data_IF_805556119880
#
_entry.id   IF_805556119880
#
_cell.length_a   1.000
_cell.length_b   1.000
_cell.length_c   1.000
_cell.angle_alpha   90.00
_cell.angle_beta   90.00
_cell.angle_gamma   90.00
#
_symmetry.space_group_name_H-M   'P 1'
#
loop_
_entity.id
_entity.type
_entity.pdbx_description
1 polymer ?
#
# COMPACT_ATOMS: atom_id res chain seq x y z
N UNK A 1 8.21 -15.36 -33.52
CA UNK A 1 8.36 -17.10 -33.99
C UNK A 1 9.33 -17.50 -32.45
N UNK A 2 10.07 -16.64 -31.66
CA UNK A 2 10.49 -16.83 -30.85
C UNK A 2 9.77 -17.50 -29.33
N UNK A 3 8.90 -16.89 -29.31
CA UNK A 3 7.80 -17.04 -28.51
C UNK A 3 7.23 -18.17 -28.62
N UNK A 4 6.76 -18.62 -29.27
CA UNK A 4 5.80 -19.87 -29.46
C UNK A 4 6.42 -21.27 -29.41
N UNK A 5 7.95 -21.31 -29.27
CA UNK A 5 8.47 -22.61 -29.08
C UNK A 5 8.89 -23.11 -27.75
N UNK A 6 8.49 -21.91 -26.77
CA UNK A 6 8.22 -22.49 -24.96
C UNK A 6 7.01 -22.84 -24.40
N UNK A 7 6.11 -23.14 -25.52
CA UNK A 7 5.12 -23.88 -24.66
C UNK A 7 5.14 -25.14 -24.94
N UNK A 8 5.74 -25.72 -26.44
CA UNK A 8 4.77 -27.22 -26.90
C UNK A 8 5.76 -28.08 -27.05
N UNK A 9 7.61 -28.26 -26.25
CA UNK A 9 8.52 -28.93 -26.20
C UNK A 9 9.36 -29.55 -25.54
N UNK A 10 9.10 -29.40 -24.00
CA UNK A 10 9.49 -29.56 -22.92
C UNK A 10 9.64 -31.22 -22.32
N UNK A 11 10.27 -32.26 -23.09
CA UNK A 11 10.60 -33.27 -22.12
C UNK A 11 10.22 -33.00 -20.77
N UNK A 12 9.48 -34.02 -20.03
CA UNK A 12 9.13 -34.35 -18.41
C UNK A 12 10.45 -33.99 -17.54
N UNK A 13 11.43 -34.20 -18.27
CA UNK A 13 12.29 -34.08 -17.06
C UNK A 13 12.89 -32.43 -16.71
N UNK A 14 12.49 -31.46 -17.92
CA UNK A 14 13.21 -29.97 -17.35
C UNK A 14 12.21 -29.19 -17.31
N UNK A 15 11.59 -29.25 -15.82
CA UNK A 15 10.81 -27.83 -15.35
C UNK A 15 11.54 -26.87 -15.08
N UNK A 16 11.21 -25.91 -15.96
CA UNK A 16 12.10 -24.52 -15.63
C UNK A 16 11.25 -23.79 -14.44
N UNK A 17 11.58 -23.97 -13.39
CA UNK A 17 10.88 -23.48 -11.96
C UNK A 17 11.01 -22.16 -12.24
N UNK A 18 10.09 -21.42 -12.88
CA UNK A 18 10.34 -19.63 -13.06
C UNK A 18 10.87 -19.30 -11.28
N UNK A 19 11.81 -18.56 -11.39
CA UNK A 19 12.70 -18.33 -10.29
C UNK A 19 11.78 -16.96 -9.33
N UNK A 20 10.94 -17.38 -8.07
CA UNK A 20 10.12 -16.56 -7.26
C UNK A 20 10.49 -15.15 -7.35
N UNK A 21 11.32 -14.86 -6.46
CA UNK A 21 11.59 -13.14 -6.29
C UNK A 21 12.60 -12.66 -7.30
N UNK A 22 13.10 -13.63 -7.57
CA UNK A 22 14.23 -12.94 -8.72
C UNK A 22 13.94 -12.70 -9.82
N UNK A 23 12.89 -13.16 -10.75
CA UNK A 23 12.24 -13.13 -12.04
C UNK A 23 12.07 -11.48 -12.36
N UNK A 24 11.55 -10.93 -11.69
CA UNK A 24 11.46 -9.32 -11.72
C UNK A 24 12.71 -8.53 -12.34
N UNK A 25 13.82 -8.90 -11.35
CA UNK A 25 15.12 -8.17 -11.34
C UNK A 25 15.66 -8.53 -12.59
N UNK A 26 15.95 -9.98 -12.99
CA UNK A 26 16.85 -10.67 -14.24
C UNK A 26 16.13 -10.09 -15.75
N UNK A 27 14.73 -9.69 -15.69
CA UNK A 27 14.27 -8.90 -16.58
C UNK A 27 14.51 -7.45 -16.75
N UNK A 28 14.28 -6.84 -15.58
CA UNK A 28 14.49 -5.40 -15.75
C UNK A 28 15.96 -5.13 -15.77
N UNK A 29 17.18 -6.16 -15.40
CA UNK A 29 18.23 -5.83 -14.96
C UNK A 29 18.76 -6.67 -17.37
N UNK A 30 18.06 -7.26 -17.75
CA UNK A 30 18.23 -7.58 -19.01
C UNK A 30 17.55 -6.29 -19.81
N UNK A 31 17.08 -5.69 -19.58
CA UNK A 31 15.98 -4.52 -20.46
C UNK A 31 17.00 -3.24 -19.69
N UNK A 32 17.55 -3.39 -19.05
CA UNK A 32 18.52 -2.57 -19.19
C UNK A 32 19.85 -2.50 -19.86
N UNK A 33 20.59 -3.88 -19.73
CA UNK A 33 21.77 -4.03 -20.19
C UNK A 33 21.54 -4.33 -21.84
N UNK A 34 19.90 -4.08 -22.37
CA UNK A 34 19.76 -4.11 -23.95
C UNK A 34 19.98 -2.77 -24.17
N UNK A 35 20.37 -1.74 -23.04
CA UNK A 35 20.30 0.15 -23.62
C UNK A 35 21.93 0.30 -23.96
N UNK A 36 22.02 0.39 -25.12
CA UNK A 36 23.49 1.18 -25.40
C UNK A 36 23.76 2.52 -24.80
N UNK A 37 22.81 3.12 -24.43
CA UNK A 37 22.92 4.53 -23.79
C UNK A 37 23.02 4.54 -22.15
N UNK A 38 23.27 3.65 -21.53
CA UNK A 38 24.08 3.45 -20.18
C UNK A 38 25.12 2.95 -20.01
N UNK A 39 25.85 4.11 -18.89
CA UNK A 39 27.28 3.55 -18.38
C UNK A 39 27.10 2.23 -17.72
N UNK A 40 28.00 0.79 -18.19
CA UNK A 40 27.94 0.10 -17.88
C UNK A 40 27.34 -0.42 -16.44
N UNK A 41 28.10 0.56 -15.77
CA UNK A 41 28.06 0.66 -14.03
C UNK A 41 27.47 1.01 -13.27
N UNK A 42 26.44 1.65 -13.97
CA UNK A 42 25.29 2.59 -12.92
C UNK A 42 24.37 2.04 -12.20
N UNK A 43 24.19 1.29 -12.60
CA UNK A 43 22.41 0.42 -12.32
C UNK A 43 23.57 -1.00 -12.06
N UNK A 44 23.87 -1.87 -11.90
CA UNK A 44 25.29 -2.89 -11.67
C UNK A 44 24.87 -3.18 -10.08
N UNK A 45 24.84 -2.17 -9.19
CA UNK A 45 24.27 -2.30 -7.96
C UNK A 45 22.39 -3.00 -7.58
N UNK A 46 21.86 -3.04 -8.96
CA UNK A 46 20.36 -3.23 -8.79
C UNK A 46 20.22 -4.59 -8.73
N UNK A 47 19.83 -5.14 -7.34
CA UNK A 47 20.12 -6.36 -6.60
C UNK A 47 18.23 -7.00 -5.80
N UNK A 48 18.04 -8.25 -6.06
CA UNK A 48 16.94 -8.76 -5.36
C UNK A 48 17.25 -9.25 -3.88
N UNK A 49 18.57 -8.75 -3.68
CA UNK A 49 18.66 -8.79 -2.46
C UNK A 49 18.60 -7.65 -1.25
N UNK A 50 18.10 -6.48 -2.20
CA UNK A 50 17.72 -5.04 -1.59
C UNK A 50 16.10 -5.05 -2.57
N UNK A 51 15.23 -5.51 -2.29
CA UNK A 51 13.61 -5.36 -2.77
C UNK A 51 13.46 -4.15 -2.88
N UNK A 52 13.79 -3.20 -1.43
CA UNK A 52 13.59 -2.31 -1.62
C UNK A 52 14.04 -0.78 -1.85
N UNK A 53 14.54 -1.16 -3.53
CA UNK A 53 14.92 0.00 -4.37
C UNK A 53 14.25 0.50 -5.54
N UNK A 54 14.52 1.13 -5.72
CA UNK A 54 14.62 1.99 -7.70
C UNK A 54 15.37 2.59 -8.24
N UNK A 55 15.27 2.90 -9.48
CA UNK A 55 16.21 3.82 -10.04
C UNK A 55 15.48 4.84 -10.65
N UNK A 56 16.38 5.65 -11.03
CA UNK A 56 16.27 7.03 -12.08
C UNK A 56 16.99 6.44 -13.51
N UNK A 57 15.89 6.40 -14.51
CA UNK A 57 16.69 6.57 -15.87
C UNK A 57 15.86 7.37 -17.21
N UNK A 58 16.92 8.19 -17.13
CA UNK A 58 16.58 9.41 -18.50
C UNK A 58 15.10 10.10 -18.19
N UNK A 59 15.18 10.70 -16.65
CA UNK A 59 14.30 11.73 -16.06
C UNK A 59 12.71 10.74 -15.97
N UNK A 60 12.85 9.44 -15.66
CA UNK A 60 11.61 8.54 -15.43
C UNK A 60 12.16 7.86 -13.87
N UNK A 61 11.38 7.83 -13.12
CA UNK A 61 11.75 6.57 -11.75
C UNK A 61 10.98 5.57 -11.67
N UNK A 62 11.83 4.08 -11.48
CA UNK A 62 11.34 2.77 -11.31
C UNK A 62 11.28 2.13 -10.16
N UNK A 63 10.44 1.96 -9.16
CA UNK A 63 10.16 1.04 -8.31
C UNK A 63 10.20 -0.57 -8.29
N UNK A 64 10.48 -0.98 -7.57
CA UNK A 64 10.45 -2.71 -7.25
C UNK A 64 8.57 -2.48 -6.56
N UNK A 65 8.02 -3.15 -6.80
CA UNK A 65 6.21 -3.49 -6.34
C UNK A 65 6.51 -3.91 -4.82
N UNK A 66 7.70 -4.07 -4.36
CA UNK A 66 7.83 -4.75 -3.20
C UNK A 66 8.49 -3.61 -2.20
N UNK A 67 8.63 -2.37 -2.53
CA UNK A 67 9.01 -1.31 -2.03
C UNK A 67 7.87 -0.17 -1.81
N UNK A 68 7.74 0.08 -0.73
CA UNK A 68 7.24 1.38 -0.19
C UNK A 68 6.39 2.15 -1.21
N UNK A 69 7.54 2.88 -1.89
CA UNK A 69 7.62 3.93 -2.69
C UNK A 69 6.48 3.51 -3.90
N UNK A 70 6.93 2.18 -4.65
CA UNK A 70 5.85 1.48 -5.35
C UNK A 70 4.66 1.28 -5.00
N UNK A 71 4.20 0.79 -3.61
CA UNK A 71 3.03 0.32 -3.14
C UNK A 71 2.40 1.64 -3.23
N UNK A 72 2.84 2.77 -2.77
CA UNK A 72 1.99 4.01 -2.48
C UNK A 72 2.00 4.45 -3.89
N UNK A 73 2.67 4.53 -5.15
CA UNK A 73 2.26 5.59 -5.93
C UNK A 73 1.53 4.49 -7.10
N UNK A 74 1.75 2.91 -7.21
CA UNK A 74 1.15 2.23 -7.82
C UNK A 74 -0.12 2.87 -8.62
N UNK A 75 -1.52 3.21 -7.60
CA UNK A 75 -2.68 3.56 -8.15
C UNK A 75 -2.20 4.26 -9.54
N UNK A 76 -1.10 5.93 -9.30
CA UNK A 76 -0.95 6.38 -10.79
C UNK A 76 -0.60 5.74 -11.78
N UNK A 77 0.39 4.57 -11.89
CA UNK A 77 1.07 4.09 -12.44
C UNK A 77 0.62 3.03 -13.32
N UNK A 78 1.73 2.01 -13.98
CA UNK A 78 1.63 0.57 -14.14
C UNK A 78 2.10 -0.19 -12.95
N UNK A 79 2.16 -1.24 -13.24
CA UNK A 79 2.67 -2.39 -12.23
C UNK A 79 2.83 -3.43 -14.12
N UNK A 80 4.30 -3.37 -14.06
CA UNK A 80 4.87 -4.75 -15.28
C UNK A 80 5.84 -5.60 -14.92
N UNK A 81 5.60 -6.65 -14.45
CA UNK A 81 6.43 -7.61 -14.05
C UNK A 81 7.50 -7.36 -12.79
N UNK A 82 6.54 -7.21 -11.70
CA UNK A 82 7.11 -6.64 -10.63
C UNK A 82 8.04 -5.73 -10.30
N UNK A 83 7.53 -4.38 -11.40
CA UNK A 83 7.88 -2.97 -11.46
C UNK A 83 7.30 -2.05 -11.75
N UNK A 84 6.70 -0.45 -10.71
CA UNK A 84 6.24 -0.04 -10.51
C UNK A 84 6.52 1.35 -11.98
N UNK A 85 6.12 1.71 -12.54
CA UNK A 85 6.27 3.16 -13.14
C UNK A 85 6.01 3.18 -14.46
N UNK A 86 6.27 4.09 -15.77
CA UNK A 86 7.23 4.73 -15.32
C UNK A 86 6.91 6.30 -14.02
N UNK A 87 7.41 6.60 -13.15
CA UNK A 87 6.74 7.66 -12.22
C UNK A 87 7.78 8.87 -12.52
N UNK A 88 7.40 9.71 -11.90
CA UNK A 88 7.39 10.94 -12.23
C UNK A 88 9.00 11.44 -11.44
N UNK A 89 9.92 12.33 -11.87
CA UNK A 89 11.19 11.98 -11.26
C UNK A 89 11.50 13.20 -10.69
N UNK A 90 12.89 12.58 -9.96
CA UNK A 90 13.15 13.06 -8.20
C UNK A 90 14.43 13.87 -9.20
N UNK A 91 14.43 15.34 -8.28
CA UNK A 91 15.21 16.07 -8.56
C UNK A 91 17.16 15.78 -7.64
N UNK A 92 16.33 14.70 -6.61
CA UNK A 92 17.31 14.30 -5.46
C UNK A 92 18.27 13.19 -6.05
N UNK A 93 18.44 12.47 -7.57
CA UNK A 93 18.88 11.35 -8.09
C UNK A 93 19.41 11.93 -9.24
N UNK A 94 20.84 11.46 -9.89
CA UNK A 94 20.84 11.87 -11.12
C UNK A 94 20.55 11.32 -12.09
N UNK A 95 20.51 11.18 -13.50
CA UNK A 95 19.90 11.28 -14.41
C UNK A 95 19.53 9.59 -15.08
N UNK A 96 20.65 9.00 -14.12
CA UNK A 96 20.48 7.36 -14.00
C UNK A 96 21.35 7.03 -13.03
N UNK A 97 20.61 6.32 -11.57
CA UNK A 97 21.07 6.40 -10.39
C UNK A 97 19.78 4.86 -9.65
N UNK A 98 20.79 4.54 -8.42
CA UNK A 98 19.93 3.86 -7.90
C UNK A 98 19.44 4.12 -6.73
N UNK A 99 18.48 3.96 -5.87
CA UNK A 99 18.04 4.56 -4.80
C UNK A 99 17.35 3.34 -3.92
N UNK A 100 18.12 3.08 -2.35
CA UNK A 100 17.77 2.14 -1.90
C UNK A 100 16.83 2.82 -0.45
N UNK A 101 15.74 2.15 -0.36
CA UNK A 101 14.54 2.75 0.23
C UNK A 101 14.63 2.56 2.10
N UNK A 102 14.77 3.61 2.99
CA UNK A 102 15.01 3.21 4.00
C UNK A 102 14.08 3.35 5.19
N UNK A 103 12.96 1.74 4.98
CA UNK A 103 11.42 1.65 5.54
C UNK A 103 12.07 1.06 6.94
N UNK A 104 10.87 1.37 7.91
CA UNK A 104 10.80 0.40 9.01
C UNK A 104 9.81 -0.27 9.05
N UNK A 105 9.75 -1.44 9.82
CA UNK A 105 8.52 -2.53 10.55
C UNK A 105 7.49 -1.99 10.52
N UNK A 106 6.54 -2.29 9.77
CA UNK A 106 4.95 -1.99 9.71
C UNK A 106 4.34 -1.94 11.43
N UNK A 107 3.63 -1.49 12.20
CA UNK A 107 3.34 -1.48 13.42
C UNK A 107 2.31 -2.28 13.83
N UNK A 108 1.24 -2.79 13.22
CA UNK A 108 0.55 -3.92 13.66
C UNK A 108 1.29 -5.17 12.16
N UNK A 109 1.17 -6.10 13.14
CA UNK A 109 2.05 -7.51 12.98
C UNK A 109 0.75 -8.68 12.86
N UNK A 110 0.18 -9.22 12.17
CA UNK A 110 -0.47 -10.61 12.44
C UNK A 110 0.01 -11.49 13.32
N UNK A 111 -0.40 -11.83 14.36
CA UNK A 111 0.01 -13.26 15.10
C UNK A 111 -0.76 -14.77 14.63
N UNK A 112 -0.23 -15.93 15.01
CA UNK A 112 -1.06 -16.46 14.96
C UNK A 112 -2.34 -16.75 15.58
N UNK A 113 -2.45 -16.09 16.54
CA UNK A 113 -3.85 -16.12 17.34
C UNK A 113 -4.87 -15.43 16.45
N UNK A 114 -4.57 -14.40 16.03
CA UNK A 114 -5.50 -13.68 14.68
C UNK A 114 -5.66 -14.40 13.63
N UNK A 115 -4.79 -15.30 12.88
CA UNK A 115 -5.01 -16.70 11.80
C UNK A 115 -6.34 -17.42 12.46
N UNK A 116 -5.73 -17.83 13.73
CA UNK A 116 -7.42 -18.75 14.19
C UNK A 116 -8.76 -18.05 14.66
N UNK A 117 -8.83 -16.88 14.97
CA UNK A 117 -9.46 -16.35 15.36
C UNK A 117 -10.16 -15.33 14.07
N UNK A 118 -9.64 -15.79 12.91
CA UNK A 118 -10.04 -15.08 11.93
C UNK A 118 -11.64 -15.21 11.67
N UNK A 119 -12.14 -16.39 11.81
CA UNK A 119 -13.29 -16.72 11.06
C UNK A 119 -14.29 -15.90 11.88
N UNK A 120 -14.50 -16.11 13.39
CA UNK A 120 -15.07 -15.87 14.24
C UNK A 120 -14.86 -14.16 14.06
N UNK A 121 -14.04 -13.26 14.48
CA UNK A 121 -13.67 -11.96 13.74
C UNK A 121 -14.60 -11.02 12.86
N UNK A 122 -14.71 -12.58 11.52
CA UNK A 122 -15.23 -11.97 10.43
C UNK A 122 -16.64 -12.68 10.17
N UNK A 123 -17.36 -13.33 11.03
CA UNK A 123 -18.75 -14.13 10.78
C UNK A 123 -19.63 -12.68 10.31
N UNK A 124 -20.06 -12.61 9.16
CA UNK A 124 -21.20 -12.42 8.58
C UNK A 124 -22.59 -11.81 9.92
N UNK A 125 -22.68 -12.88 10.58
CA UNK A 125 -23.85 -13.22 11.60
C UNK A 125 -24.00 -12.54 12.55
N UNK A 126 -22.43 -11.98 13.06
CA UNK A 126 -22.14 -12.03 14.03
C UNK A 126 -21.68 -12.58 15.66
N UNK A 127 -21.97 -13.02 16.49
CA UNK A 127 -21.83 -14.17 17.99
C UNK A 127 -22.98 -15.24 17.47
N UNK A 128 -23.22 -16.34 17.51
CA UNK A 128 -23.72 -17.18 17.32
C UNK A 128 -24.97 -17.21 18.45
N UNK A 129 -25.88 -17.46 17.78
CA UNK A 129 -27.38 -16.38 18.43
C UNK A 129 -28.46 -17.63 17.51
N UNK A 130 -29.49 -18.14 18.98
CA UNK A 130 -30.88 -18.48 18.07
C UNK A 130 -31.51 -17.76 17.19
N UNK A 131 -31.34 -16.16 17.35
CA UNK A 131 -32.28 -15.35 16.23
C UNK A 131 -31.51 -14.80 15.74
N UNK A 132 -31.29 -13.93 14.64
CA UNK A 132 -30.76 -12.67 14.07
C UNK A 132 -31.71 -11.61 13.86
N UNK A 133 -31.71 -10.83 14.75
CA UNK A 133 -32.66 -9.17 14.46
C UNK A 133 -32.26 -8.99 13.32
N UNK A 134 -33.13 -8.40 12.35
CA UNK A 134 -32.90 -7.42 11.07
C UNK A 134 -32.69 -6.44 11.60
N UNK A 135 -33.13 -5.94 12.76
CA UNK A 135 -32.65 -4.67 12.71
C UNK A 135 -31.48 -4.19 13.59
N UNK A 136 -30.43 -5.26 13.54
CA UNK A 136 -28.77 -5.44 14.27
C UNK A 136 -28.15 -5.77 12.69
N UNK A 137 -29.02 -5.01 11.47
CA UNK A 137 -27.99 -5.39 10.60
C UNK A 137 -28.24 -3.56 9.30
N UNK A 138 -26.94 -3.34 9.40
CA UNK A 138 -26.89 -1.95 8.37
C UNK A 138 -26.96 -2.21 6.86
N UNK A 139 -27.31 -2.27 5.81
CA UNK A 139 -27.02 -1.84 4.13
C UNK A 139 -26.18 -0.71 4.35
N UNK A 140 -24.68 -0.98 3.85
CA UNK A 140 -24.18 0.52 3.38
C UNK A 140 -24.01 0.39 2.09
N UNK A 141 -23.69 2.23 1.99
CA UNK A 141 -23.57 2.58 0.92
C UNK A 141 -22.40 3.33 1.04
N UNK A 142 -21.36 3.48 0.38
CA UNK A 142 -20.25 4.76 0.11
C UNK A 142 -20.77 5.92 -0.54
N UNK A 143 -20.66 6.86 0.40
CA UNK A 143 -20.57 8.04 -0.28
C UNK A 143 -19.99 8.56 -1.52
N UNK A 144 -20.25 8.60 -2.80
CA UNK A 144 -20.18 8.40 -3.90
C UNK A 144 -20.57 9.91 -4.15
N UNK A 145 -21.25 11.00 -4.11
CA UNK A 145 -21.42 11.99 -4.33
C UNK A 145 -20.98 13.51 -4.04
N UNK A 146 -19.72 12.92 -3.14
CA UNK A 146 -18.52 13.79 -2.70
C UNK A 146 -17.34 13.83 -3.24
N UNK A 147 -17.20 13.76 -4.63
CA UNK A 147 -16.05 13.76 -4.95
C UNK A 147 -14.75 14.94 -4.97
N UNK A 148 -13.42 14.49 -4.66
CA UNK A 148 -12.67 15.16 -4.38
C UNK A 148 -11.73 15.02 -5.18
N UNK A 149 -11.37 16.26 -6.19
CA UNK A 149 -10.49 16.66 -7.00
C UNK A 149 -9.48 17.83 -6.52
N UNK A 150 -9.34 17.69 -5.33
CA UNK A 150 -8.08 18.81 -4.73
C UNK A 150 -6.93 18.39 -4.46
N UNK A 151 -6.47 16.92 -4.58
CA UNK A 151 -5.31 16.43 -4.53
C UNK A 151 -4.42 16.28 -5.59
N UNK A 152 -3.04 16.41 -5.28
CA UNK A 152 -2.30 16.51 -7.08
C UNK A 152 -0.89 16.25 -5.90
N UNK A 153 -0.61 14.64 -6.40
CA UNK A 153 1.08 14.49 -6.30
C UNK A 153 1.82 15.45 -6.78
N UNK A 154 2.73 15.84 -6.07
CA UNK A 154 3.62 17.04 -6.78
C UNK A 154 4.97 16.53 -7.14
N UNK A 155 6.03 15.80 -6.15
CA UNK A 155 6.91 15.56 -6.68
C UNK A 155 7.55 14.16 -5.29
N UNK A 156 8.34 13.31 -6.05
CA UNK A 156 9.08 12.83 -4.64
C UNK A 156 10.13 12.73 -4.22
N UNK A 157 10.10 13.62 -2.83
CA UNK A 157 11.54 13.71 -2.56
C UNK A 157 12.15 12.77 -1.87
N UNK A 158 13.58 12.53 -2.52
CA UNK A 158 14.56 11.78 -1.26
C UNK A 158 15.80 12.35 -0.45
N UNK A 159 16.38 11.71 1.03
CA UNK A 159 16.36 12.71 1.59
C UNK A 159 17.77 11.67 1.87
N UNK A 160 19.18 11.88 1.30
CA UNK A 160 20.06 10.95 1.77
C UNK A 160 20.16 10.67 3.65
N UNK A 161 19.84 9.46 3.95
CA UNK A 161 19.74 9.29 5.36
C UNK A 161 21.38 8.89 5.79
N UNK A 162 21.62 9.74 7.25
CA UNK A 162 22.54 10.03 7.91
C UNK A 162 23.26 8.51 7.96
N UNK A 163 22.63 7.40 8.06
CA UNK A 163 23.09 5.75 8.01
C UNK A 163 24.45 5.45 7.10
N UNK A 164 24.27 6.61 5.98
CA UNK A 164 25.26 6.06 5.01
C UNK A 164 26.65 6.76 5.27
N UNK A 165 27.74 5.36 5.13
CA UNK A 165 29.38 5.89 5.67
C UNK A 165 29.38 7.13 4.61
N UNK A 166 30.43 8.09 5.03
CA UNK A 166 30.69 9.20 4.62
C UNK A 166 31.96 8.55 3.49
N UNK A 167 31.54 8.82 2.24
CA UNK A 167 32.30 7.72 1.55
C UNK A 167 31.43 6.72 0.46
N UNK A 168 29.95 6.56 1.06
CA UNK A 168 29.89 5.32 0.36
C UNK A 168 29.57 5.54 -0.99
N UNK A 169 29.09 7.14 -1.25
CA UNK A 169 29.02 7.34 -3.13
C UNK A 169 30.00 7.75 -3.40
N UNK A 170 31.01 7.32 -2.86
CA UNK A 170 32.79 7.45 -3.83
C UNK A 170 32.46 6.05 -3.99
N UNK A 171 32.82 5.12 -2.97
CA UNK A 171 32.38 3.70 -3.64
C UNK A 171 32.33 3.14 -4.26
N UNK A 172 31.07 3.58 -5.42
CA UNK A 172 29.93 3.32 -5.84
C UNK A 172 28.60 2.24 -4.99
N UNK A 173 28.92 2.56 -3.94
CA UNK A 173 27.47 1.83 -3.45
C UNK A 173 26.41 2.47 -3.18
N UNK A 174 25.93 1.94 -3.60
CA UNK A 174 24.11 2.36 -3.76
C UNK A 174 23.59 3.47 -2.27
N UNK A 175 23.40 4.23 -2.19
CA UNK A 175 23.09 5.35 -1.13
C UNK A 175 21.44 4.81 -0.77
N UNK A 176 21.22 5.04 0.52
CA UNK A 176 20.09 4.61 1.68
C UNK A 176 19.64 6.27 1.62
N UNK A 177 18.17 6.24 0.69
CA UNK A 177 17.17 7.77 1.46
C UNK A 177 16.01 7.17 2.00
N UNK A 178 16.00 8.63 3.15
CA UNK A 178 14.19 8.89 3.32
C UNK A 178 13.59 9.17 2.24
N UNK A 179 12.28 8.31 1.92
CA UNK A 179 11.75 8.81 0.80
C UNK A 179 10.40 10.04 1.65
N UNK A 180 10.02 10.91 0.92
CA UNK A 180 8.71 11.46 0.98
C UNK A 180 7.94 12.28 -0.04
N UNK A 181 6.94 12.10 0.07
CA UNK A 181 5.94 12.61 -1.18
C UNK A 181 5.52 13.80 -1.18
N UNK A 182 5.00 14.62 -1.59
CA UNK A 182 4.85 15.99 -1.57
C UNK A 182 3.58 15.82 -2.09
N UNK A 183 2.20 16.62 -1.51
CA UNK A 183 0.78 16.73 -2.22
C UNK A 183 0.37 17.94 -2.63
N UNK A 184 -0.12 18.37 -3.22
CA UNK A 184 -0.80 19.75 -3.31
C UNK A 184 -2.19 19.46 -2.68
N UNK A 185 -2.85 20.31 -1.80
CA UNK A 185 -4.19 19.99 -1.15
C UNK A 185 -4.57 21.36 -1.07
N UNK A 186 -5.55 21.93 -1.75
CA UNK A 186 -6.29 23.22 -1.60
C UNK A 186 -5.15 24.22 -2.02
N UNK A 187 -4.10 23.95 -3.12
CA UNK A 187 -2.77 25.24 -3.15
C UNK A 187 -1.90 25.14 -1.91
N UNK A 188 -2.25 24.34 -1.10
CA UNK A 188 -1.17 23.80 -0.10
C UNK A 188 -0.15 23.12 -0.05
N UNK A 189 1.17 22.55 -0.19
CA UNK A 189 1.90 21.50 -0.11
C UNK A 189 1.99 21.02 1.66
N UNK A 190 2.10 19.82 1.28
CA UNK A 190 2.13 18.39 2.62
C UNK A 190 3.15 17.46 2.09
N UNK A 191 3.89 17.24 2.74
CA UNK A 191 5.01 16.70 3.04
C UNK A 191 4.83 15.10 3.81
N UNK A 192 4.14 14.38 2.75
CA UNK A 192 4.24 12.76 4.18
C UNK A 192 5.57 11.75 3.82
N UNK A 193 5.90 11.62 4.73
CA UNK A 193 7.57 10.54 4.82
C UNK A 193 6.89 9.21 4.98
N UNK A 194 7.25 8.42 3.64
CA UNK A 194 6.89 7.17 3.48
C UNK A 194 7.70 6.48 4.49
N UNK A 195 7.31 5.79 5.94
CA UNK A 195 8.53 6.03 6.62
C UNK A 195 8.11 3.87 7.37
N UNK A 196 6.98 3.61 7.47
CA UNK A 196 6.92 2.38 7.35
C UNK A 196 6.50 1.36 6.12
N UNK A 197 7.03 0.13 6.09
CA UNK A 197 6.72 -0.64 5.19
C UNK A 197 5.52 -1.33 5.19
N UNK A 198 4.25 -1.08 4.98
CA UNK A 198 2.89 -1.44 4.76
C UNK A 198 2.49 -2.30 4.19
N UNK A 199 1.70 -2.92 3.87
CA UNK A 199 1.00 -4.36 3.14
C UNK A 199 -0.15 -3.75 3.07
N UNK A 200 -0.68 -3.08 1.54
CA UNK A 200 -1.94 -2.72 1.04
C UNK A 200 -2.95 -4.19 0.39
N UNK A 201 -3.28 -4.31 0.97
CA UNK A 201 -4.52 -6.10 0.74
C UNK A 201 -5.80 -5.57 0.16
N UNK A 202 -5.48 -5.99 -0.92
CA UNK A 202 -6.68 -5.99 -1.93
C UNK A 202 -8.28 -6.67 -1.63
N UNK A 203 -8.75 -6.09 -1.04
CA UNK A 203 -10.13 -6.83 -0.84
C UNK A 203 -10.99 -7.73 -2.08
N UNK A 204 -11.69 -8.88 -1.72
CA UNK A 204 -12.02 -10.32 -1.98
C UNK A 204 -13.15 -9.81 -2.97
N UNK A 205 -13.30 -9.97 -4.10
CA UNK A 205 -14.84 -9.18 -4.74
C UNK A 205 -15.51 -10.22 -4.20
N UNK A 206 -16.76 -9.50 -3.40
CA UNK A 206 -18.35 -10.05 -3.22
C UNK A 206 -19.04 -10.39 -3.97
N UNK A 207 -19.74 -11.52 -4.22
CA UNK A 207 -21.08 -11.99 -4.81
C UNK A 207 -22.33 -11.46 -4.28
N UNK A 208 -23.21 -10.98 -5.14
CA UNK A 208 -24.10 -10.50 -5.09
C UNK A 208 -24.27 -9.29 -4.47
N UNK A 209 -23.41 -8.66 -3.93
CA UNK A 209 -23.61 -7.45 -2.75
C UNK A 209 -24.69 -6.40 -3.27
N UNK A 210 -25.00 -5.38 -2.54
CA UNK A 210 -24.47 -5.04 -1.37
C UNK A 210 -24.97 -6.13 0.06
N UNK A 211 -24.21 -6.15 0.80
CA UNK A 211 -24.27 -7.38 2.18
C UNK A 211 -24.33 -6.22 3.21
N UNK A 212 -25.20 -6.84 4.16
CA UNK A 212 -25.31 -5.90 5.64
C UNK A 212 -24.09 -6.40 6.41
N UNK A 213 -23.82 -5.09 7.03
CA UNK A 213 -23.01 -5.39 8.02
C UNK A 213 -23.53 -5.02 10.09
N UNK A 214 -23.00 -6.38 10.58
CA UNK A 214 -23.63 -6.30 11.58
C UNK A 214 -23.49 -5.42 12.51
N UNK A 215 -23.74 -4.70 13.34
CA UNK A 215 -24.20 -3.48 14.34
C UNK A 215 -22.69 -3.41 14.94
N UNK A 216 -21.98 -4.49 15.37
CA UNK A 216 -20.90 -4.68 16.47
C UNK A 216 -19.89 -4.79 15.61
N UNK A 217 -19.49 -4.35 14.37
CA UNK A 217 -18.58 -3.90 13.30
C UNK A 217 -18.55 -2.32 13.65
N UNK A 218 -17.78 -1.86 14.44
CA UNK A 218 -17.46 -0.26 14.97
C UNK A 218 -16.90 0.33 13.33
N UNK A 219 -17.07 1.10 12.77
CA UNK A 219 -16.36 1.92 11.86
C UNK A 219 -16.54 3.03 11.88
N UNK A 220 -15.47 4.23 11.01
CA UNK A 220 -15.48 5.65 11.15
C UNK A 220 -15.39 5.81 9.92
N UNK A 221 -16.34 6.18 8.94
CA UNK A 221 -15.89 6.50 7.43
C UNK A 221 -15.57 8.10 7.18
N UNK A 222 -14.37 8.34 6.12
CA UNK A 222 -14.12 9.93 6.61
C UNK A 222 -14.10 9.69 4.76
N UNK A 223 -13.83 11.25 4.48
CA UNK A 223 -13.49 11.49 3.19
C UNK A 223 -11.55 11.73 3.12
N UNK A 224 -10.72 11.12 1.84
CA UNK A 224 -9.83 11.50 1.75
C UNK A 224 -9.19 12.94 2.14
N UNK A 225 -10.20 14.11 1.65
CA UNK A 225 -9.88 15.28 2.59
C UNK A 225 -9.32 15.56 3.33
N UNK A 226 -10.09 14.96 4.79
CA UNK A 226 -9.96 14.97 5.99
C UNK A 226 -9.04 14.22 6.65
N UNK A 227 -8.33 13.19 5.97
CA UNK A 227 -7.54 12.16 6.48
C UNK A 227 -6.21 12.78 7.22
N UNK A 228 -5.83 13.90 6.69
CA UNK A 228 -4.24 14.89 7.23
C UNK A 228 -5.15 15.05 8.76
N UNK A 229 -6.43 15.55 8.86
CA UNK A 229 -6.95 15.91 10.20
C UNK A 229 -6.71 14.55 11.44
N UNK A 230 -6.70 13.62 11.03
CA UNK A 230 -6.49 12.60 11.57
C UNK A 230 -5.22 11.88 12.07
N UNK A 231 -4.60 12.30 13.61
CA UNK A 231 -3.77 11.39 14.29
C UNK A 231 -3.94 11.00 15.28
N UNK A 232 -2.78 9.61 15.23
CA UNK A 232 -2.90 8.88 16.45
C UNK A 232 -3.74 7.52 16.40
N UNK A 233 -3.98 7.06 15.00
CA UNK A 233 -5.16 6.07 14.44
C UNK A 233 -4.77 4.67 15.09
N UNK A 234 -5.68 4.17 15.60
CA UNK A 234 -5.21 2.91 16.66
C UNK A 234 -4.91 2.60 17.47
N UNK A 235 -5.07 3.73 18.28
CA UNK A 235 -3.97 3.46 19.72
C UNK A 235 -2.54 3.44 19.58
N UNK A 236 -1.53 3.38 18.15
CA UNK A 236 -0.18 3.10 18.10
C UNK A 236 0.40 3.54 18.57
N UNK A 237 0.30 4.40 19.49
CA UNK A 237 1.27 5.26 20.49
C UNK A 237 1.03 4.66 22.16
N UNK A 238 -0.23 4.51 21.94
CA UNK A 238 -0.24 4.05 23.52
C UNK A 238 -0.06 2.89 23.95
N UNK A 239 0.22 1.26 23.15
CA UNK A 239 1.06 0.33 23.70
C UNK A 239 2.23 0.50 24.23
N UNK A 240 2.65 1.23 23.65
CA UNK A 240 4.49 1.86 24.46
C UNK A 240 4.12 2.14 26.37
N UNK A 241 3.79 1.89 26.84
CA UNK A 241 3.57 2.00 28.08
C UNK A 241 2.37 1.32 28.97
N UNK A 242 2.70 0.72 29.40
CA UNK A 242 2.53 0.42 31.33
C UNK A 242 2.35 -1.18 31.70
N UNK A 243 3.58 -1.86 31.40
CA UNK A 243 3.23 -2.96 32.83
C UNK A 243 3.20 -2.00 34.33
N UNK A 244 1.98 -2.60 34.51
CA UNK A 244 1.75 -2.45 36.04
C UNK A 244 1.17 -0.94 36.84
N UNK A 245 -0.19 -1.17 36.76
CA UNK A 245 -0.88 -0.99 38.05
C UNK A 245 -2.11 -0.95 38.14
N UNK A 246 -3.03 -2.13 38.39
CA UNK A 246 -4.58 -2.36 38.55
C UNK A 246 -4.55 -0.75 39.78
N UNK A 247 -5.74 0.69 39.85
CA UNK A 247 -6.52 1.23 40.08
C UNK A 247 -7.25 1.29 39.27
N UNK A 248 -8.80 1.26 39.69
CA UNK A 248 -9.83 1.47 39.19
C UNK A 248 -10.08 3.15 39.78
N UNK A 249 -10.12 3.76 38.21
CA UNK A 249 -10.99 4.89 38.75
C UNK A 249 -11.70 5.20 37.18
N UNK A 250 -13.15 5.24 37.65
CA UNK A 250 -14.57 5.21 36.53
C UNK A 250 -13.93 7.13 35.95
N UNK A 251 -13.68 6.94 34.82
CA UNK A 251 -14.14 7.73 33.82
C UNK A 251 -14.34 7.94 31.95
N UNK A 252 -15.60 7.76 31.93
CA UNK A 252 -15.98 7.82 30.43
C UNK A 252 -14.72 7.52 29.04
N UNK A 253 -15.65 6.52 28.60
CA UNK A 253 -15.31 7.00 26.82
C UNK A 253 -13.62 6.95 26.31
N UNK A 254 -13.15 6.02 26.62
CA UNK A 254 -11.78 5.83 25.98
C UNK A 254 -10.81 4.58 25.73
N UNK A 255 -11.86 3.48 25.71
CA UNK A 255 -11.25 2.16 25.45
C UNK A 255 -11.46 1.17 24.26
N UNK A 256 -12.33 2.01 23.39
CA UNK A 256 -12.69 1.16 22.06
C UNK A 256 -11.92 1.82 20.68
N UNK A 257 -10.92 2.32 20.91
CA UNK A 257 -10.43 3.06 19.21
C UNK A 257 -9.46 2.16 18.56
N UNK A 258 -9.35 0.89 19.44
CA UNK A 258 -7.94 0.23 18.76
C UNK A 258 -8.70 -0.96 17.75
N UNK A 259 -9.88 -0.90 18.18
CA UNK A 259 -10.43 -2.40 17.07
C UNK A 259 -10.95 -1.48 15.90
N UNK A 260 -11.55 -0.42 16.02
CA UNK A 260 -12.17 0.51 15.23
C UNK A 260 -11.69 0.52 13.89
N UNK A 261 -12.58 0.29 12.42
CA UNK A 261 -12.07 0.14 11.03
C UNK A 261 -12.02 2.10 10.69
N UNK A 262 -11.04 2.49 10.37
CA UNK A 262 -11.20 3.87 9.22
C UNK A 262 -11.58 3.64 8.00
N UNK A 263 -12.54 4.06 7.55
CA UNK A 263 -12.91 3.49 6.14
C UNK A 263 -12.40 4.99 5.13
N UNK A 264 -11.87 5.20 4.66
CA UNK A 264 -11.56 6.26 4.05
C UNK A 264 -11.37 6.08 2.14
N UNK A 265 -12.92 7.48 2.46
CA UNK A 265 -13.49 7.48 0.63
C UNK A 265 -12.41 8.06 -0.03
N UNK A 266 -11.73 7.52 -0.72
CA UNK A 266 -10.73 7.80 -1.75
C UNK A 266 -11.18 7.93 -3.26
N UNK A 267 -12.57 8.06 -3.81
CA UNK A 267 -13.00 8.45 -4.89
C UNK A 267 -12.56 9.60 -5.93
N UNK A 268 -12.85 9.42 -6.84
CA UNK A 268 -12.45 10.39 -8.33
C UNK A 268 -11.15 10.09 -8.83
N UNK A 269 -9.99 10.81 -8.25
CA UNK A 269 -9.27 11.48 -8.34
C UNK A 269 -7.77 9.82 -8.30
N UNK A 270 -6.92 9.18 -9.12
CA UNK A 270 -5.88 8.10 -8.65
C UNK A 270 -4.67 8.73 -7.69
N UNK A 271 -4.74 10.26 -7.42
CA UNK A 271 -4.36 10.69 -6.58
C UNK A 271 -4.52 10.97 -4.72
N UNK A 272 -5.60 10.61 -5.00
CA UNK A 272 -6.60 10.40 -3.42
C UNK A 272 -6.06 8.80 -2.74
N UNK A 273 -5.87 8.12 -3.88
CA UNK A 273 -5.73 6.61 -3.72
C UNK A 273 -3.82 6.35 -2.80
N UNK A 274 -3.64 7.39 -3.61
CA UNK A 274 -1.89 7.26 -3.52
C UNK A 274 -1.93 8.16 -1.86
N UNK A 275 -2.52 9.12 -1.72
CA UNK A 275 -2.63 10.25 -0.42
C UNK A 275 -2.77 9.24 0.73
N UNK A 276 -3.84 8.47 0.58
CA UNK A 276 -4.31 7.35 1.67
C UNK A 276 -3.23 6.12 1.68
N UNK A 277 -2.82 6.03 0.57
CA UNK A 277 -1.84 5.57 1.25
C UNK A 277 -0.13 5.48 1.29
N UNK A 278 -0.11 7.10 1.50
CA UNK A 278 1.16 7.91 1.58
C UNK A 278 0.50 7.50 3.08
N UNK A 279 -0.68 8.23 3.59
CA UNK A 279 -0.85 8.56 5.14
C UNK A 279 -0.84 7.16 5.84
N UNK A 280 -1.36 6.06 5.58
CA UNK A 280 -0.94 4.87 6.12
C UNK A 280 0.52 4.39 6.08
N UNK A 281 1.67 4.33 5.32
CA UNK A 281 2.59 4.49 5.34
C UNK A 281 3.66 5.56 6.59
N UNK A 282 2.96 6.31 6.03
CA UNK A 282 3.39 7.50 7.22
C UNK A 282 3.42 7.33 9.14
N UNK A 283 1.98 6.46 8.98
CA UNK A 283 2.11 6.22 10.42
C UNK A 283 2.21 4.66 10.81
N UNK A 284 2.53 3.84 9.95
CA UNK A 284 2.47 2.77 9.61
C UNK A 284 1.73 1.70 9.65
N UNK A 285 0.51 2.09 9.52
CA UNK A 285 -0.91 1.43 9.11
C UNK A 285 -1.00 0.55 7.97
N UNK A 286 -1.19 -0.52 8.21
CA UNK A 286 -1.68 -1.57 6.39
C UNK A 286 -3.19 -1.47 6.81
N UNK A 287 -3.61 -1.25 4.98
CA UNK A 287 -4.91 -0.99 4.90
C UNK A 287 -5.60 -2.22 3.89
N UNK A 288 -6.86 -2.27 3.86
CA UNK A 288 -7.07 -2.73 3.07
C UNK A 288 -7.48 -2.11 1.90
N UNK A 289 -7.42 -2.57 0.85
CA UNK A 289 -8.40 -2.05 -0.36
C UNK A 289 -9.18 -2.52 -1.29
N UNK A 290 -10.89 -1.67 -0.95
CA UNK A 290 -11.70 -2.22 -1.69
C UNK A 290 -12.05 -1.47 -2.84
N UNK A 291 -12.06 -2.38 -4.26
CA UNK A 291 -13.19 -1.48 -5.61
C UNK A 291 -14.53 -1.87 -5.24
N UNK A 292 -14.92 -0.61 -5.24
CA UNK A 292 -16.28 -0.54 -4.75
C UNK A 292 -17.59 -1.62 -5.89
N UNK A 293 -17.01 -1.72 -7.13
CA UNK A 293 -17.82 -1.97 -8.01
C UNK A 293 -17.95 -3.68 -7.77
N UNK A 294 -16.76 -4.33 -6.52
CA UNK A 294 -16.80 -5.37 -6.66
C UNK A 294 -17.34 -6.22 -5.24
N UNK A 295 -16.45 -5.41 -4.27
CA UNK A 295 -16.56 -5.56 -3.05
C UNK A 295 -17.50 -4.41 -2.49
N UNK A 296 -18.56 -4.90 -1.66
CA UNK A 296 -19.77 -3.60 -0.86
C UNK A 296 -18.66 -3.16 0.49
N UNK A 297 -18.80 -2.10 0.53
CA UNK A 297 -18.75 -1.74 2.10
C UNK A 297 -18.36 -2.52 3.21
N UNK A 298 -19.58 -3.24 3.38
CA UNK A 298 -19.46 -4.47 4.61
C UNK A 298 -18.77 -5.69 4.43
N UNK A 299 -18.23 -6.25 3.31
CA UNK A 299 -17.57 -6.86 3.32
C UNK A 299 -15.65 -6.31 3.04
N UNK A 300 -15.56 -5.41 2.86
CA UNK A 300 -14.61 -4.84 3.10
C UNK A 300 -14.25 -4.21 4.38
N UNK A 301 -15.12 -3.70 5.10
CA UNK A 301 -15.19 -3.55 6.72
C UNK A 301 -14.69 -5.15 7.60
N UNK A 302 -15.20 -6.11 7.45
CA UNK A 302 -15.69 -7.42 7.58
C UNK A 302 -13.79 -8.15 7.75
N UNK A 303 -13.56 -7.62 6.40
CA UNK A 303 -12.42 -8.40 5.57
C UNK A 303 -11.31 -7.67 6.23
N UNK A 304 -11.21 -6.41 6.58
CA UNK A 304 -10.25 -5.52 7.68
C UNK A 304 -10.06 -5.93 8.82
N UNK A 305 -11.30 -6.60 9.82
CA UNK A 305 -11.71 -7.02 11.31
C UNK A 305 -10.88 -8.22 11.13
N UNK A 306 -10.82 -9.03 9.77
CA UNK A 306 -10.58 -10.59 9.81
C UNK A 306 -8.67 -10.52 9.63
N UNK A 307 -8.43 -9.25 8.30
CA UNK A 307 -6.49 -9.14 8.73
C UNK A 307 -6.50 -8.44 9.99
N UNK A 308 -6.70 -7.95 11.30
CA UNK A 308 -6.47 -7.54 12.01
C UNK A 308 -5.99 -6.03 11.63
N UNK A 309 -6.65 -4.88 10.60
CA UNK A 309 -6.61 -4.13 9.89
C UNK A 309 -7.28 -2.81 10.46
N UNK A 310 -7.03 -1.39 10.76
CA UNK A 310 -7.34 -0.46 11.38
C UNK A 310 -7.77 0.33 10.01
N UNK A 311 -7.76 0.24 8.57
CA UNK A 311 -8.02 1.38 7.66
C UNK A 311 -8.66 0.40 6.48
N UNK A 312 -9.40 0.57 6.08
CA UNK A 312 -10.20 0.64 4.49
C UNK A 312 -10.06 1.64 3.69
N UNK A 313 -9.49 1.72 2.68
CA UNK A 313 -9.68 2.36 1.70
C UNK A 313 -10.72 1.91 0.47
N UNK A 314 -11.82 2.45 0.28
CA UNK A 314 -12.60 2.52 -0.60
C UNK A 314 -12.34 3.47 -1.87
N UNK A 315 -11.72 2.78 -3.29
CA UNK A 315 -11.30 3.00 -4.13
C UNK A 315 -12.94 2.78 -5.20
N UNK A 316 -12.82 3.26 -6.46
CA UNK A 316 -14.06 2.86 -7.53
C UNK A 316 -12.29 2.75 -8.29
N UNK A 317 -13.28 1.55 -9.54
CA UNK A 317 -12.24 0.87 -10.45
C UNK A 317 -12.24 2.06 -11.06
N UNK A 318 -10.97 1.66 -11.65
CA UNK A 318 -9.98 1.96 -12.70
C UNK A 318 -10.69 1.43 -13.78
N UNK A 319 -11.28 2.69 -14.61
CA UNK A 319 -11.51 2.05 -15.61
C UNK A 319 -10.66 1.65 -16.95
N UNK A 320 -10.83 -0.09 -17.37
CA UNK A 320 -10.07 -0.27 -17.92
C UNK A 320 -9.31 0.84 -19.32
N UNK A 321 -8.37 1.38 -18.94
CA UNK A 321 -7.21 2.19 -20.10
C UNK A 321 -7.95 1.82 -21.13
N UNK A 322 -8.56 2.33 -22.13
CA UNK A 322 -9.18 2.07 -23.48
C UNK A 322 -7.61 1.38 -24.15
N UNK A 323 -7.78 -0.03 -24.33
CA UNK A 323 -7.26 -1.05 -25.19
C UNK A 323 -6.92 -0.17 -26.43
N UNK A 324 -6.50 1.23 -26.75
CA UNK A 324 -6.29 1.93 -27.69
C UNK A 324 -4.49 2.01 -27.83
N UNK A 325 -4.04 0.79 -28.21
CA UNK A 325 -2.82 0.93 -28.94
C UNK A 325 -2.92 0.48 -30.34
N UNK A 326 -3.37 1.26 -31.12
CA UNK A 326 -3.39 1.52 -32.41
C UNK A 326 -2.02 2.63 -33.23
#
# INVERSE_FOLDING_TARGET
>A
MIIEKFVTGANPEERMILPGTTLPWLIMNTLIDCDDGIEANALAALTHIHPNSGFQYRGTTYWSSTSIVGKVLAPTCREIAGWVGPVRPTADLPRVGIARIRQRRPKQVLTPKDVTTMMERSDPLGPPADSYPVEEYKLLFPDEDDLVDIVRVETLSLKAASITPPGAAADGRPLVYDSCVQFAIDGKSWPLRLTYDVSFIFACPCARGPHPLFFDYVYKEINVSEILNIRDWGGTYSRSGSVGSKQESVSNTGDDDSERVLVVNAFGVADNEVLARAWCSHWGLSAVVADVEKTCMACAIREAYAACVNVCILVEGMDEYDDDWR
#
